data_IF_932388033295
#
_entry.id   IF_932388033295
#
_cell.length_a   1.000
_cell.length_b   1.000
_cell.length_c   1.000
_cell.angle_alpha   90.00
_cell.angle_beta   90.00
_cell.angle_gamma   90.00
#
_symmetry.space_group_name_H-M   'P 1'
#
loop_
_entity.id
_entity.type
_entity.pdbx_description
1 polymer ?
#
# COMPACT_ATOMS: atom_id res chain seq x y z
N UNK A 1 25.49 16.05 -7.71
CA UNK A 1 24.58 15.80 -6.75
C UNK A 1 23.33 15.42 -7.64
N UNK A 2 22.55 13.97 -7.75
CA UNK A 2 21.82 13.06 -8.69
C UNK A 2 20.79 13.14 -8.04
N UNK A 3 19.52 13.61 -8.36
CA UNK A 3 18.53 13.65 -8.14
C UNK A 3 17.26 14.58 -7.89
N UNK A 4 16.28 14.54 -9.00
CA UNK A 4 15.08 14.67 -9.11
C UNK A 4 14.34 15.14 -10.66
N UNK A 5 15.54 14.78 -11.75
CA UNK A 5 14.94 15.72 -12.83
C UNK A 5 13.98 14.38 -13.31
N UNK A 6 13.53 13.24 -13.33
CA UNK A 6 13.49 12.40 -14.62
C UNK A 6 11.69 11.69 -13.88
N UNK A 7 11.30 12.52 -12.69
CA UNK A 7 9.96 11.78 -11.98
C UNK A 7 8.54 12.66 -12.63
N UNK A 8 7.88 11.99 -13.34
CA UNK A 8 7.17 12.60 -13.72
C UNK A 8 6.17 13.10 -12.79
N UNK A 9 5.74 14.50 -13.24
CA UNK A 9 4.46 15.16 -12.51
C UNK A 9 3.25 14.64 -12.62
N UNK A 10 3.50 13.62 -14.19
CA UNK A 10 1.56 13.53 -14.20
C UNK A 10 1.94 12.30 -15.07
N UNK A 11 0.86 11.09 -15.03
CA UNK A 11 0.71 10.27 -15.74
C UNK A 11 -0.26 9.94 -16.26
N UNK A 12 -1.39 9.77 -17.29
CA UNK A 12 -2.66 9.26 -17.57
C UNK A 12 -3.48 10.25 -17.06
N UNK A 13 -3.29 11.58 -16.73
CA UNK A 13 -4.57 12.52 -16.20
C UNK A 13 -4.34 12.58 -14.61
N UNK A 14 -3.68 11.86 -13.90
CA UNK A 14 -3.37 11.86 -12.71
C UNK A 14 -1.97 13.07 -12.76
N UNK A 15 -2.29 13.95 -11.27
CA UNK A 15 -1.09 14.77 -10.56
C UNK A 15 0.07 13.30 -9.74
N UNK A 16 0.91 14.03 -10.00
CA UNK A 16 1.78 13.23 -8.89
C UNK A 16 2.68 13.85 -8.02
N UNK A 17 3.04 13.49 -6.51
CA UNK A 17 4.05 14.65 -6.23
C UNK A 17 4.94 13.11 -5.51
N UNK A 18 6.22 14.09 -5.28
CA UNK A 18 7.53 12.53 -4.42
C UNK A 18 7.70 13.60 -3.36
N UNK A 19 8.37 12.54 -2.81
CA UNK A 19 9.44 13.08 -1.83
C UNK A 19 10.93 13.16 -1.95
N UNK A 20 12.10 14.20 -1.04
CA UNK A 20 13.21 13.87 -1.77
C UNK A 20 14.00 12.47 -1.80
N UNK A 21 13.43 11.59 -1.85
CA UNK A 21 13.66 10.15 -1.23
C UNK A 21 13.32 9.83 -2.82
N UNK A 22 12.40 10.35 -3.62
CA UNK A 22 12.02 9.65 -4.90
C UNK A 22 10.89 8.82 -4.28
N UNK A 23 9.76 8.39 -3.47
CA UNK A 23 8.72 8.30 -3.16
C UNK A 23 7.70 8.67 -3.28
N UNK A 24 6.21 8.32 -3.70
CA UNK A 24 5.52 8.72 -4.19
C UNK A 24 4.40 9.35 -2.83
N UNK A 25 4.09 10.67 -2.88
CA UNK A 25 3.53 11.00 -1.70
C UNK A 25 2.01 11.47 -1.98
N UNK A 26 1.78 11.64 -3.43
CA UNK A 26 0.51 11.79 -3.33
C UNK A 26 0.12 11.68 -4.67
N UNK A 27 -0.71 10.61 -5.38
CA UNK A 27 -1.86 11.35 -6.59
C UNK A 27 -2.87 11.71 -6.33
N UNK A 28 -3.24 12.38 -7.53
CA UNK A 28 -4.88 13.25 -7.62
C UNK A 28 -5.38 13.38 -9.20
N UNK A 29 -6.68 13.00 -9.50
CA UNK A 29 -6.65 12.56 -10.66
C UNK A 29 -8.08 12.35 -10.64
N UNK A 30 -9.11 12.44 -11.82
CA UNK A 30 -10.60 11.94 -11.48
C UNK A 30 -11.42 12.52 -10.66
N UNK A 31 -10.97 14.00 -9.69
CA UNK A 31 -12.17 13.87 -8.67
C UNK A 31 -11.43 12.92 -7.51
N UNK A 32 -10.07 12.50 -7.41
CA UNK A 32 -9.94 11.51 -6.34
C UNK A 32 -8.14 11.96 -6.04
N UNK A 33 -8.18 11.64 -4.49
CA UNK A 33 -6.96 12.28 -3.93
C UNK A 33 -6.51 11.00 -3.15
N UNK A 34 -4.94 10.34 -3.17
CA UNK A 34 -4.80 9.43 -2.70
C UNK A 34 -3.35 9.84 -1.74
N UNK A 35 -3.11 10.00 -0.75
CA UNK A 35 -1.72 10.47 0.15
C UNK A 35 -1.19 9.10 0.33
N UNK A 36 0.15 9.11 0.02
CA UNK A 36 1.03 7.93 0.48
C UNK A 36 2.01 8.01 1.93
N UNK A 37 2.02 7.67 2.54
CA UNK A 37 3.15 7.45 3.67
C UNK A 37 3.81 6.48 4.22
N UNK A 38 4.95 6.97 4.09
CA UNK A 38 6.55 6.29 4.14
C UNK A 38 7.20 5.83 5.69
N UNK A 39 7.40 4.56 6.12
CA UNK A 39 8.13 4.70 7.27
C UNK A 39 9.54 4.86 7.25
N UNK A 40 10.15 5.11 8.26
CA UNK A 40 11.82 5.72 8.07
C UNK A 40 12.60 4.57 7.31
N UNK A 41 12.35 3.32 7.32
CA UNK A 41 12.84 2.66 6.48
C UNK A 41 12.57 1.93 4.97
N UNK A 42 11.49 3.13 4.72
CA UNK A 42 11.29 3.32 3.39
C UNK A 42 10.20 1.67 2.83
N UNK A 43 9.71 1.52 4.00
CA UNK A 43 7.81 0.64 3.42
C UNK A 43 6.70 1.76 3.29
N UNK A 44 5.96 1.03 2.58
CA UNK A 44 4.79 1.69 2.84
C UNK A 44 3.70 1.53 3.99
N UNK A 45 3.74 2.71 4.39
CA UNK A 45 3.35 2.53 5.78
C UNK A 45 1.69 2.39 5.51
N UNK A 46 1.23 3.74 5.20
CA UNK A 46 -0.57 3.75 4.99
C UNK A 46 -0.60 4.42 3.46
N UNK A 47 -1.76 4.32 3.16
CA UNK A 47 -2.44 5.07 2.12
C UNK A 47 -4.02 5.52 2.50
N UNK A 48 -4.30 6.76 2.43
CA UNK A 48 -5.48 7.59 2.39
C UNK A 48 -6.31 7.86 1.59
N UNK A 49 -7.18 6.95 0.81
CA UNK A 49 -7.74 7.81 -0.34
C UNK A 49 -9.56 7.87 0.57
N UNK A 50 -9.58 9.44 -0.24
CA UNK A 50 -11.24 9.92 0.84
C UNK A 50 -11.24 9.98 2.18
N UNK A 51 -11.84 8.67 3.07
CA UNK A 51 -11.80 9.00 4.12
C UNK A 51 -11.14 7.71 4.85
N UNK A 52 -11.01 6.80 3.79
CA UNK A 52 -10.67 5.56 4.19
C UNK A 52 -8.99 5.51 4.38
N UNK A 53 -8.44 4.88 5.21
CA UNK A 53 -7.06 4.49 5.43
C UNK A 53 -6.55 3.04 5.58
N UNK A 54 -5.77 2.60 4.63
CA UNK A 54 -5.57 1.45 4.92
C UNK A 54 -3.98 1.36 5.16
N UNK A 55 -3.82 0.67 6.17
CA UNK A 55 -2.75 0.17 6.58
C UNK A 55 -1.98 -1.52 6.42
N UNK A 56 -0.47 -1.34 6.46
CA UNK A 56 0.36 -2.22 6.00
C UNK A 56 1.17 -2.74 6.92
N UNK A 57 1.28 -4.46 7.14
CA UNK A 57 2.22 -4.90 7.81
C UNK A 57 2.84 -5.70 7.31
N UNK A 58 4.53 -5.51 7.26
CA UNK A 58 5.32 -6.61 7.05
C UNK A 58 6.35 -7.41 8.06
N UNK A 59 6.63 -8.31 7.04
CA UNK A 59 6.96 -9.82 8.12
C UNK A 59 8.99 -8.98 7.25
N UNK A 60 9.82 -9.56 8.32
CA UNK A 60 11.19 -9.04 8.06
C UNK A 60 11.82 -9.28 7.02
N UNK A 61 11.06 -9.93 5.84
CA UNK A 61 11.99 -9.79 4.52
C UNK A 61 11.32 -8.87 3.81
N UNK A 62 10.50 -8.39 4.16
CA UNK A 62 9.76 -7.18 3.79
C UNK A 62 8.43 -7.64 2.85
N UNK A 63 7.97 -8.86 3.01
CA UNK A 63 6.79 -9.17 2.52
C UNK A 63 5.75 -8.45 3.14
N UNK A 64 4.09 -8.04 2.05
CA UNK A 64 3.42 -7.58 3.17
C UNK A 64 2.44 -8.89 3.59
N UNK A 65 2.29 -9.03 4.78
CA UNK A 65 1.45 -9.80 5.57
C UNK A 65 0.18 -9.33 6.06
N UNK A 66 -0.19 -8.02 6.02
CA UNK A 66 -1.91 -7.73 6.36
C UNK A 66 -1.67 -6.44 5.95
N UNK A 67 -3.18 -5.98 5.61
CA UNK A 67 -3.79 -5.05 4.66
C UNK A 67 -5.37 -4.86 6.25
N UNK A 68 -5.17 -3.52 6.53
CA UNK A 68 -6.51 -3.09 7.51
C UNK A 68 -6.63 -2.03 6.88
N UNK A 69 -8.27 -1.74 7.07
CA UNK A 69 -9.06 -0.17 6.98
C UNK A 69 -10.32 -0.60 8.11
N UNK A 70 -10.73 0.19 8.20
CA UNK A 70 -12.18 0.48 9.14
C UNK A 70 -12.62 -0.85 9.88
N UNK A 71 -11.90 -1.12 10.79
CA UNK A 71 -12.08 -2.54 11.81
C UNK A 71 -11.99 -4.41 10.64
N UNK A 72 -11.99 -3.83 9.64
CA UNK A 72 -11.76 -5.24 8.20
C UNK A 72 -9.98 -5.22 8.20
N UNK A 73 -9.56 -6.17 8.15
CA UNK A 73 -8.13 -6.81 7.68
C UNK A 73 -8.37 -8.03 6.93
N UNK A 74 -7.18 -8.33 6.13
CA UNK A 74 -6.70 -9.22 5.72
C UNK A 74 -5.28 -9.81 5.68
N UNK A 75 -5.01 -11.03 5.55
CA UNK A 75 -3.58 -11.94 6.04
C UNK A 75 -3.26 -12.51 5.17
N UNK A 76 -2.15 -12.13 4.50
CA UNK A 76 -1.54 -12.89 3.79
C UNK A 76 -0.93 -14.40 4.10
N UNK A 77 -0.87 -15.25 4.13
CA UNK A 77 0.04 -16.36 4.70
C UNK A 77 0.54 -17.07 3.56
N UNK A 78 2.01 -17.29 3.67
CA UNK A 78 3.36 -17.20 2.81
C UNK A 78 3.85 -19.01 3.07
N UNK A 79 4.04 -19.88 2.00
CA UNK A 79 4.97 -21.10 2.20
C UNK A 79 6.29 -20.74 1.24
N UNK A 80 7.14 -20.49 1.87
CA UNK A 80 8.56 -19.86 1.34
C UNK A 80 8.48 -18.46 0.38
N UNK A 81 8.45 -18.24 -0.48
CA UNK A 81 8.26 -17.26 -1.72
C UNK A 81 7.03 -17.12 -2.10
N UNK A 82 6.26 -18.07 -1.95
CA UNK A 82 4.78 -17.75 -2.46
C UNK A 82 3.55 -17.52 -1.87
N UNK A 83 3.05 -17.11 -2.36
CA UNK A 83 1.68 -16.50 -1.34
C UNK A 83 0.88 -17.63 -1.32
N UNK A 84 0.50 -18.43 -0.65
CA UNK A 84 -0.41 -19.54 -0.02
C UNK A 84 -2.19 -19.51 0.11
N UNK A 85 -2.43 -18.52 0.81
CA UNK A 85 -3.79 -18.38 1.71
C UNK A 85 -3.69 -16.56 1.55
N UNK A 86 -5.01 -16.18 1.50
CA UNK A 86 -5.76 -15.15 1.85
C UNK A 86 -6.59 -15.20 3.09
N UNK A 87 -6.50 -14.54 4.30
CA UNK A 87 -7.42 -14.64 5.26
C UNK A 87 -8.30 -13.34 5.42
N UNK A 88 -9.76 -12.79 5.25
CA UNK A 88 -10.05 -11.75 5.12
C UNK A 88 -11.40 -11.81 6.07
N UNK A 89 -11.53 -10.37 6.54
CA UNK A 89 -12.98 -10.19 7.86
C UNK A 89 -13.08 -9.08 8.13
N UNK A 90 -13.92 -8.89 9.32
CA UNK A 90 -14.18 -7.75 9.73
C UNK A 90 -14.69 -8.39 11.28
N UNK A 91 -14.32 -7.57 12.41
CA UNK A 91 -14.93 -7.72 13.76
C UNK A 91 -13.90 -9.01 14.32
N UNK A 92 -13.07 -9.52 14.18
CA UNK A 92 -12.35 -10.36 14.79
C UNK A 92 -12.40 -11.48 13.83
N UNK A 93 -13.14 -11.90 12.96
CA UNK A 93 -13.14 -13.15 12.76
C UNK A 93 -12.68 -13.13 11.31
N UNK A 94 -11.51 -13.80 11.03
CA UNK A 94 -10.90 -14.29 9.48
C UNK A 94 -11.56 -15.26 8.32
N UNK A 95 -12.08 -15.29 7.13
CA UNK A 95 -12.93 -15.72 6.37
C UNK A 95 -11.34 -16.34 5.74
N UNK A 96 -11.22 -17.39 4.72
CA UNK A 96 -10.22 -17.71 3.82
C UNK A 96 -10.76 -17.79 2.78
N UNK A 97 -10.28 -17.05 1.88
CA UNK A 97 -10.28 -16.34 0.06
C UNK A 97 -9.10 -17.34 -0.15
N UNK A 98 -9.44 -17.61 -1.37
CA UNK A 98 -8.05 -17.84 -2.51
C UNK A 98 -7.73 -16.65 -2.90
N UNK A 99 -6.33 -16.67 -2.90
CA UNK A 99 -5.29 -15.56 -3.14
C UNK A 99 -5.61 -14.52 -4.07
N UNK A 100 -5.89 -13.70 -4.19
CA UNK A 100 -5.84 -12.78 -5.51
C UNK A 100 -4.28 -12.51 -6.16
N UNK A 101 -4.46 -12.18 -7.18
CA UNK A 101 -2.84 -12.24 -7.76
C UNK A 101 -2.87 -10.92 -7.52
N UNK A 102 -1.26 -10.87 -6.88
CA UNK A 102 -1.04 -9.01 -7.18
C UNK A 102 -0.97 -8.38 -8.33
#
# INVERSE_FOLDING_TARGET
>A
MIGTGDRPSSVDGYSLAWNHAGRLTQKSGNGRTEDYYWSATGRLDSVTARDTTWRFTYDAFGRRIERERDGWSAQEVWDGDNPFMSLSGSGGTLEATDAAPI
#
